data_IF_565299495086
#
_entry.id   IF_565299495086
#
_cell.length_a   1.000
_cell.length_b   1.000
_cell.length_c   1.000
_cell.angle_alpha   90.00
_cell.angle_beta   90.00
_cell.angle_gamma   90.00
#
_symmetry.space_group_name_H-M   'P 1'
#
loop_
_entity.id
_entity.type
_entity.pdbx_description
1 polymer ?
#
# COMPACT_ATOMS: atom_id res chain seq x y z
N UNK A 1 -4.35 -8.64 -18.04
CA UNK A 1 -5.65 -8.82 -16.86
C UNK A 1 -7.19 -9.31 -17.73
N UNK A 2 -7.25 -8.49 -18.50
CA UNK A 2 -8.77 -9.05 -19.20
C UNK A 2 -8.20 -10.34 -20.19
N UNK A 3 -6.85 -10.64 -20.70
CA UNK A 3 -7.11 -12.08 -21.38
C UNK A 3 -6.32 -13.29 -20.06
N UNK A 4 -5.88 -12.78 -19.28
CA UNK A 4 -5.19 -13.97 -18.55
C UNK A 4 -6.77 -14.65 -17.41
N UNK A 5 -6.51 -15.37 -17.56
CA UNK A 5 -7.24 -16.68 -16.84
C UNK A 5 -7.39 -16.48 -15.32
N UNK A 6 -6.26 -16.23 -14.64
CA UNK A 6 -5.60 -16.46 -13.52
C UNK A 6 -6.44 -15.29 -12.40
N UNK A 7 -6.29 -14.11 -13.26
CA UNK A 7 -6.84 -12.18 -12.75
C UNK A 7 -8.35 -12.33 -12.79
N UNK A 8 -8.99 -13.03 -11.50
CA UNK A 8 -10.69 -12.30 -11.98
C UNK A 8 -10.82 -10.86 -11.23
N UNK A 9 -10.57 -9.94 -10.61
CA UNK A 9 -10.10 -8.47 -10.42
C UNK A 9 -9.34 -7.81 -9.76
N UNK A 10 -9.19 -6.55 -10.67
CA UNK A 10 -8.20 -5.40 -10.66
C UNK A 10 -8.95 -4.67 -9.63
N UNK A 11 -8.56 -3.89 -8.43
CA UNK A 11 -8.37 -2.62 -7.67
C UNK A 11 -7.56 -2.05 -7.66
N UNK A 12 -7.88 -0.74 -8.34
CA UNK A 12 -6.59 0.24 -7.85
C UNK A 12 -7.27 1.31 -6.53
N UNK A 13 -6.01 0.83 -5.33
CA UNK A 13 -5.85 2.14 -4.40
C UNK A 13 -5.54 3.32 -4.31
N UNK A 14 -5.08 3.67 -2.99
CA UNK A 14 -3.97 4.97 -2.97
C UNK A 14 -4.49 5.92 -3.76
N UNK A 15 -3.34 7.21 -3.88
CA UNK A 15 -3.89 8.34 -4.29
C UNK A 15 -4.63 8.68 -5.42
N UNK A 16 -4.20 7.87 -6.29
CA UNK A 16 -5.46 7.63 -7.86
C UNK A 16 -6.64 7.04 -7.85
N UNK A 17 -6.76 6.68 -6.95
CA UNK A 17 -8.23 6.17 -6.57
C UNK A 17 -9.59 6.79 -5.12
N UNK A 18 -8.31 7.86 -4.92
CA UNK A 18 -8.43 8.23 -3.20
C UNK A 18 -8.97 9.61 -3.74
N UNK A 19 -9.70 10.88 -2.93
CA UNK A 19 -10.14 12.20 -3.14
C UNK A 19 -8.80 13.24 -3.03
N UNK A 20 -7.57 13.07 -3.39
CA UNK A 20 -6.34 13.03 -2.79
C UNK A 20 -5.90 13.55 -4.14
N UNK A 21 -5.04 15.15 -4.13
CA UNK A 21 -4.43 15.76 -5.18
C UNK A 21 -3.47 13.84 -5.87
N UNK A 22 -3.17 14.49 -6.70
CA UNK A 22 -2.20 13.63 -8.01
C UNK A 22 -1.38 14.31 -8.57
N UNK A 23 -0.32 13.66 -9.48
CA UNK A 23 0.42 14.33 -10.15
C UNK A 23 1.63 13.53 -11.39
N UNK A 24 2.28 13.91 -11.81
CA UNK A 24 3.21 13.01 -12.71
C UNK A 24 4.29 11.85 -11.79
N UNK A 25 4.22 12.50 -10.51
CA UNK A 25 5.40 11.70 -9.61
C UNK A 25 4.17 10.21 -8.70
N UNK A 26 2.91 10.41 -8.91
CA UNK A 26 2.14 9.41 -8.21
C UNK A 26 2.30 7.98 -8.35
N UNK A 27 2.33 7.24 -7.49
CA UNK A 27 2.25 5.78 -7.63
C UNK A 27 1.39 4.97 -8.27
N UNK A 28 1.01 3.54 -8.63
CA UNK A 28 0.43 3.46 -8.98
C UNK A 28 -0.12 1.91 -7.90
N UNK A 29 -1.08 1.98 -7.25
CA UNK A 29 -1.03 0.89 -5.89
C UNK A 29 -1.99 -0.60 -6.92
N UNK A 30 -1.98 -1.64 -7.26
CA UNK A 30 -2.72 -2.24 -7.75
C UNK A 30 -2.99 -3.95 -7.42
N UNK A 31 -4.38 -3.94 -6.58
CA UNK A 31 -4.60 -4.84 -5.99
C UNK A 31 -5.30 -5.88 -6.85
N UNK A 32 -4.15 -7.04 -7.02
CA UNK A 32 -4.24 -8.03 -8.39
C UNK A 32 -5.16 -9.75 -7.60
N UNK A 33 -6.62 -9.66 -7.45
CA UNK A 33 -7.28 -10.84 -7.15
C UNK A 33 -7.12 -11.97 -8.02
N UNK A 34 -6.28 -12.98 -8.20
CA UNK A 34 -5.80 -14.00 -8.67
C UNK A 34 -6.36 -15.32 -7.77
N UNK A 35 -6.44 -16.70 -8.94
CA UNK A 35 -6.59 -17.63 -8.21
C UNK A 35 -5.54 -18.40 -7.60
N UNK A 36 -4.43 -17.90 -7.96
CA UNK A 36 -3.26 -18.80 -7.64
C UNK A 36 -2.35 -17.47 -7.76
N UNK A 37 -1.78 -16.53 -6.49
CA UNK A 37 -0.96 -15.88 -6.30
C UNK A 37 0.35 -16.14 -6.80
N UNK A 38 0.94 -17.32 -6.36
CA UNK A 38 2.04 -18.18 -6.26
C UNK A 38 2.96 -17.78 -7.93
N UNK A 39 1.67 -18.21 -9.10
CA UNK A 39 2.24 -17.99 -10.53
C UNK A 39 2.66 -16.07 -11.18
N UNK A 40 2.58 -15.34 -10.20
CA UNK A 40 3.14 -14.23 -10.04
C UNK A 40 4.15 -13.89 -9.82
N UNK A 41 4.55 -14.75 -8.41
CA UNK A 41 5.79 -14.61 -7.49
C UNK A 41 6.66 -15.40 -7.62
N UNK A 42 6.58 -16.83 -8.17
CA UNK A 42 7.25 -17.54 -8.85
C UNK A 42 8.20 -17.34 -10.20
N UNK A 43 7.52 -16.89 -11.06
CA UNK A 43 7.93 -16.06 -12.11
C UNK A 43 7.86 -14.38 -12.17
N UNK A 44 8.40 -13.44 -12.62
CA UNK A 44 8.40 -12.19 -11.90
C UNK A 44 8.81 -11.85 -13.53
N UNK A 45 8.69 -12.71 -14.85
CA UNK A 45 8.75 -12.06 -16.40
C UNK A 45 7.74 -10.55 -16.64
N UNK A 46 6.91 -11.03 -16.14
CA UNK A 46 5.98 -10.35 -16.82
C UNK A 46 5.82 -9.03 -16.74
N UNK A 47 6.25 -8.24 -15.40
CA UNK A 47 6.42 -7.16 -15.45
C UNK A 47 7.07 -6.37 -16.69
N UNK A 48 7.95 -6.95 -17.41
CA UNK A 48 8.53 -6.22 -18.81
C UNK A 48 7.74 -6.13 -20.06
N UNK A 49 6.39 -6.60 -19.44
CA UNK A 49 5.16 -6.75 -20.39
C UNK A 49 4.56 -4.57 -20.43
N UNK A 50 5.16 -3.84 -19.22
CA UNK A 50 4.73 -2.57 -19.23
C UNK A 50 5.05 -1.24 -19.90
N UNK A 51 6.69 -2.13 -19.72
CA UNK A 51 7.94 -0.82 -19.84
C UNK A 51 9.09 -1.72 -19.67
N UNK A 52 10.48 -0.97 -19.92
CA UNK A 52 11.94 -1.44 -19.29
C UNK A 52 11.87 -0.62 -17.84
N UNK A 53 11.65 -2.57 -17.19
CA UNK A 53 11.99 -2.20 -15.56
C UNK A 53 13.15 -1.72 -15.26
N UNK A 54 13.72 -0.77 -14.32
CA UNK A 54 14.91 0.02 -13.57
C UNK A 54 15.34 -1.03 -12.93
N UNK A 55 14.56 -1.08 -11.51
CA UNK A 55 14.37 -1.98 -10.73
C UNK A 55 13.16 -2.24 -10.16
N UNK A 56 12.98 -3.59 -9.46
CA UNK A 56 12.14 -4.07 -8.68
C UNK A 56 12.63 -4.49 -7.20
N UNK A 57 11.69 -4.71 -6.36
CA UNK A 57 11.97 -5.26 -4.88
C UNK A 57 10.68 -6.28 -4.76
N UNK A 58 10.89 -7.32 -4.01
CA UNK A 58 9.69 -8.45 -3.48
C UNK A 58 9.62 -8.07 -2.06
N UNK A 59 7.75 -7.74 -2.01
CA UNK A 59 7.41 -7.17 -0.68
C UNK A 59 6.70 -8.09 -0.34
N UNK A 60 6.34 -8.59 0.90
CA UNK A 60 5.23 -8.94 1.21
C UNK A 60 4.54 -8.42 2.46
N UNK A 61 3.39 -8.33 3.01
CA UNK A 61 2.79 -8.04 3.65
C UNK A 61 1.41 -8.64 4.53
N UNK A 62 0.85 -8.59 5.68
CA UNK A 62 -0.19 -9.91 6.15
C UNK A 62 -1.22 -9.11 5.93
N UNK A 63 -2.52 -9.96 5.48
CA UNK A 63 -3.58 -9.18 5.90
C UNK A 63 -4.61 -10.49 6.20
N UNK A 64 -5.11 -10.26 8.15
CA UNK A 64 -5.42 -11.01 8.64
C UNK A 64 -4.80 -12.32 8.75
N UNK A 65 -3.33 -12.90 9.07
CA UNK A 65 -2.63 -14.03 8.51
C UNK A 65 -2.50 -14.28 7.17
N UNK A 66 -3.13 -14.12 6.27
CA UNK A 66 -2.41 -14.45 4.89
C UNK A 66 -1.71 -13.02 4.31
N UNK A 67 -0.71 -14.19 3.63
CA UNK A 67 0.67 -13.57 3.20
C UNK A 67 0.18 -12.57 1.58
N UNK A 68 0.15 -11.13 1.61
CA UNK A 68 -0.09 -10.96 -0.02
C UNK A 68 1.45 -10.35 -0.20
N UNK A 69 1.92 -11.55 -0.89
CA UNK A 69 2.90 -11.05 -2.25
C UNK A 69 2.63 -9.85 -2.98
N UNK A 70 3.69 -8.71 -3.16
CA UNK A 70 4.14 -7.28 -3.73
C UNK A 70 5.01 -7.37 -4.24
N UNK A 71 4.86 -6.74 -5.66
CA UNK A 71 5.93 -5.72 -6.12
C UNK A 71 6.09 -5.08 -6.53
N UNK A 72 7.26 -4.22 -6.00
CA UNK A 72 6.68 -2.50 -6.33
C UNK A 72 8.00 -2.14 -7.88
N UNK A 73 7.57 -1.90 -8.51
CA UNK A 73 8.16 -1.56 -9.29
C UNK A 73 8.14 -0.73 -10.43
N UNK A 74 9.59 0.17 -10.47
CA UNK A 74 9.96 1.31 -11.21
C UNK A 74 10.58 0.84 -12.54
N UNK A 75 9.54 1.87 -13.21
CA UNK A 75 9.63 2.09 -14.95
C UNK A 75 10.67 3.29 -14.97
N UNK A 76 10.87 2.90 -16.39
CA UNK A 76 11.98 4.00 -17.14
C UNK A 76 11.44 5.52 -17.44
N UNK A 77 9.53 5.11 -18.00
CA UNK A 77 9.33 6.00 -18.79
C UNK A 77 7.77 6.57 -17.93
N UNK A 78 7.40 5.55 -17.46
CA UNK A 78 6.10 5.27 -16.18
C UNK A 78 6.22 5.52 -14.83
N UNK A 79 5.13 6.11 -14.52
CA UNK A 79 5.20 6.15 -12.62
C UNK A 79 5.59 4.24 -11.85
N UNK A 80 5.98 4.19 -10.59
CA UNK A 80 5.74 3.39 -10.06
C UNK A 80 4.56 2.47 -9.91
N UNK A 81 4.59 1.38 -9.96
CA UNK A 81 3.37 0.27 -10.27
C UNK A 81 4.07 -0.60 -8.40
N UNK A 82 2.92 -0.58 -7.99
CA UNK A 82 2.92 -1.17 -6.62
C UNK A 82 1.84 -2.96 -6.70
N UNK A 83 2.55 -3.72 -6.97
CA UNK A 83 1.45 -5.07 -7.54
C UNK A 83 1.25 -5.67 -6.30
N UNK A 84 0.32 -5.94 -5.76
CA UNK A 84 -0.26 -7.21 -4.43
C UNK A 84 -1.14 -8.22 -5.00
N UNK A 85 -0.84 -9.64 -5.35
CA UNK A 85 -1.49 -10.57 -5.17
C UNK A 85 -1.93 -11.07 -4.42
N UNK A 86 -3.71 -10.95 -4.66
CA UNK A 86 -4.65 -11.44 -3.29
C UNK A 86 -4.96 -12.67 -3.99
N UNK A 87 -5.38 -13.84 -2.71
CA UNK A 87 -6.10 -14.57 -3.23
C UNK A 87 -7.65 -13.77 -3.33
N UNK A 88 -8.72 -14.84 -4.15
CA UNK A 88 -9.53 -14.21 -4.48
C UNK A 88 -10.79 -14.47 -3.50
N UNK A 89 -10.06 -15.83 -2.86
CA UNK A 89 -11.02 -16.03 -1.38
C UNK A 89 -10.84 -15.06 -0.63
N UNK A 90 -10.24 -14.01 -0.58
CA UNK A 90 -9.83 -13.01 0.67
C UNK A 90 -11.26 -11.93 0.23
N UNK A 91 -11.23 -11.41 -1.48
CA UNK A 91 -12.56 -10.66 -1.32
C UNK A 91 -13.53 -11.29 -0.96
N UNK A 92 -13.48 -12.34 -1.77
CA UNK A 92 -15.21 -12.98 -1.59
C UNK A 92 -15.57 -12.65 0.36
N UNK A 93 -14.51 -13.10 1.28
CA UNK A 93 -14.21 -12.65 2.60
C UNK A 93 -14.46 -11.49 2.79
N UNK A 94 -13.71 -10.01 1.98
CA UNK A 94 -14.05 -8.92 2.39
C UNK A 94 -15.52 -8.61 2.03
N UNK A 95 -16.22 -9.16 1.15
CA UNK A 95 -17.45 -8.94 0.42
C UNK A 95 -18.50 -9.11 1.62
N UNK A 96 -18.50 -10.90 1.68
CA UNK A 96 -19.05 -11.17 2.47
C UNK A 96 -19.31 -10.60 4.15
N UNK A 97 -18.03 -10.18 4.57
CA UNK A 97 -18.43 -9.42 5.99
C UNK A 97 -18.57 -8.19 6.05
N UNK A 98 -18.38 -7.95 4.97
CA UNK A 98 -18.64 -5.94 5.04
C UNK A 98 -17.74 -5.21 5.78
N UNK A 99 -16.21 -5.86 5.61
CA UNK A 99 -15.26 -4.92 5.98
C UNK A 99 -14.40 -4.77 5.25
N UNK A 100 -14.29 -3.42 4.80
CA UNK A 100 -12.90 -2.85 4.04
C UNK A 100 -12.08 -3.00 4.22
N UNK A 101 -10.62 -3.10 4.11
CA UNK A 101 -9.39 -2.97 4.46
C UNK A 101 -8.97 -1.47 4.79
N UNK A 102 -8.27 -1.38 5.36
CA UNK A 102 -7.89 0.34 5.96
C UNK A 102 -7.75 0.88 4.91
N UNK A 103 -7.11 0.40 4.06
CA UNK A 103 -6.34 1.02 2.81
C UNK A 103 -7.28 1.72 1.38
N UNK A 104 -8.32 0.79 1.94
CA UNK A 104 -9.85 0.85 0.95
C UNK A 104 -10.68 1.88 1.49
N UNK A 105 -10.35 2.44 2.76
CA UNK A 105 -12.06 2.87 3.34
C UNK A 105 -11.11 4.47 2.59
N UNK A 106 -10.08 4.95 2.22
CA UNK A 106 -9.54 5.72 1.75
C UNK A 106 -9.61 6.24 0.37
N UNK A 107 -10.62 5.20 -0.56
CA UNK A 107 -11.18 5.16 -1.87
C UNK A 107 -10.47 3.85 -2.71
N UNK A 108 -11.03 3.24 -3.85
CA UNK A 108 -10.56 2.44 -4.28
C UNK A 108 -11.22 2.75 -5.82
N UNK A 109 -10.32 2.61 -7.00
CA UNK A 109 -11.70 1.75 -8.24
C UNK A 109 -11.50 0.73 -8.45
N UNK A 110 -12.50 0.13 -9.22
CA UNK A 110 -12.22 -1.19 -9.97
C UNK A 110 -12.03 -1.36 -11.28
N UNK A 111 -11.13 -1.83 -11.62
CA UNK A 111 -11.12 -1.51 -13.18
C UNK A 111 -11.16 -2.93 -13.98
N UNK A 112 -11.34 -3.90 -13.15
CA UNK A 112 -11.64 -5.59 -13.47
C UNK A 112 -12.47 -6.26 -12.43
N UNK A 113 -13.90 -6.88 -12.85
CA UNK A 113 -14.47 -7.76 -12.29
C UNK A 113 -14.79 -8.82 -13.07
N UNK A 114 -14.06 -9.64 -13.39
CA UNK A 114 -14.66 -10.96 -13.87
C UNK A 114 -15.83 -12.04 -13.32
N UNK A 115 -16.35 -11.98 -11.91
CA UNK A 115 -16.86 -12.66 -11.16
C UNK A 115 -18.03 -11.87 -11.12
N UNK A 116 -18.12 -10.92 -11.32
CA UNK A 116 -19.64 -10.17 -10.93
C UNK A 116 -19.91 -9.99 -9.52
N UNK A 117 -18.99 -9.94 -9.01
CA UNK A 117 -19.01 -9.77 -6.92
C UNK A 117 -18.99 -8.62 -6.55
N UNK A 118 -18.56 -7.41 -7.01
CA UNK A 118 -18.25 -5.91 -7.10
C UNK A 118 -19.28 -5.66 -6.73
N UNK A 119 -20.89 -5.99 -7.43
CA UNK A 119 -21.92 -5.14 -7.08
C UNK A 119 -22.24 -4.91 -5.37
N UNK A 120 -21.56 -5.95 -4.73
CA UNK A 120 -22.25 -6.40 -3.49
C UNK A 120 -21.33 -5.25 -2.45
N UNK A 121 -19.26 -4.28 -2.95
CA UNK A 121 -18.80 -4.16 -2.23
C UNK A 121 -19.27 -2.65 -1.80
N UNK A 122 -18.58 -2.65 -0.09
CA UNK A 122 -19.34 -1.44 0.47
C UNK A 122 -18.74 -0.11 -0.09
N UNK A 123 -19.56 1.13 -0.06
CA UNK A 123 -18.27 2.28 -0.73
C UNK A 123 -17.71 2.33 0.21
N UNK A 124 -16.40 3.56 -0.16
CA UNK A 124 -15.10 3.78 0.92
C UNK A 124 -16.09 4.82 1.82
N UNK A 125 -15.79 5.13 2.74
CA UNK A 125 -16.48 6.27 3.62
C UNK A 125 -15.22 7.37 3.85
N UNK A 126 -14.19 7.41 3.09
CA UNK A 126 -13.34 8.34 3.20
C UNK A 126 -12.84 9.03 4.51
N UNK A 127 -12.99 8.20 5.31
CA UNK A 127 -12.31 8.39 6.65
C UNK A 127 -10.72 8.11 7.42
N UNK A 128 -10.62 7.57 6.42
CA UNK A 128 -9.26 6.89 6.73
C UNK A 128 -8.12 7.95 7.09
N UNK A 129 -8.07 9.35 6.61
CA UNK A 129 -7.28 10.68 7.22
C UNK A 129 -8.01 11.38 8.20
N UNK A 130 -9.47 10.95 8.79
CA UNK A 130 -10.38 11.81 9.96
C UNK A 130 -8.82 11.75 11.16
N UNK A 131 -8.41 12.64 11.35
CA UNK A 131 -7.95 12.84 12.55
C UNK A 131 -8.68 13.39 14.03
N UNK A 132 -8.84 12.64 14.57
CA UNK A 132 -9.87 12.63 15.41
C UNK A 132 -8.96 13.49 16.95
N UNK A 133 -9.63 14.65 17.72
CA UNK A 133 -9.04 15.75 18.86
C UNK A 133 -8.35 14.74 19.69
N UNK A 134 -6.84 14.32 19.94
CA UNK A 134 -6.08 13.84 20.94
C UNK A 134 -6.62 14.40 21.84
N UNK A 135 -6.64 13.47 23.32
CA UNK A 135 -6.58 14.19 24.27
C UNK A 135 -5.45 14.93 25.15
N UNK A 136 -5.73 15.15 26.26
CA UNK A 136 -4.49 16.24 26.91
C UNK A 136 -3.39 15.32 26.88
N UNK A 137 -3.43 13.77 27.43
CA UNK A 137 -1.78 12.90 27.46
C UNK A 137 -1.53 12.56 26.29
N UNK A 138 -2.42 12.40 25.08
CA UNK A 138 -2.26 12.03 23.93
C UNK A 138 -1.18 13.05 23.62
N UNK A 139 -1.27 14.40 23.53
CA UNK A 139 -0.66 15.39 23.08
C UNK A 139 0.17 15.88 23.56
N UNK A 140 0.26 15.95 24.82
CA UNK A 140 1.50 16.13 25.95
C UNK A 140 2.34 14.88 25.14
N UNK A 141 2.32 13.55 25.15
CA UNK A 141 2.92 12.16 24.78
C UNK A 141 3.80 12.70 23.54
N UNK A 142 3.15 13.28 22.86
CA UNK A 142 3.57 13.53 21.82
C UNK A 142 5.00 14.50 21.75
N UNK A 143 4.57 15.85 22.12
CA UNK A 143 5.26 16.69 22.54
C UNK A 143 6.35 16.18 23.23
N UNK A 144 6.58 15.21 24.38
CA UNK A 144 7.66 14.89 25.16
C UNK A 144 8.76 13.92 24.00
N UNK A 145 7.78 13.23 23.57
CA UNK A 145 8.58 12.32 22.90
C UNK A 145 9.39 13.36 21.47
N UNK A 146 8.75 14.15 21.14
CA UNK A 146 9.17 15.27 19.69
C UNK A 146 10.69 15.86 20.40
N UNK A 147 10.56 16.07 21.76
CA UNK A 147 11.76 16.80 22.61
C UNK A 147 12.93 15.86 22.77
N UNK A 148 12.33 14.99 23.57
CA UNK A 148 13.27 14.02 24.05
C UNK A 148 14.30 13.60 22.51
N UNK A 149 13.52 13.31 21.46
CA UNK A 149 14.42 12.66 20.27
C UNK A 149 15.66 13.71 19.68
N UNK A 150 14.85 15.16 19.56
CA UNK A 150 15.62 15.96 18.60
C UNK A 150 16.48 16.74 19.75
N UNK A 151 16.33 16.33 21.03
CA UNK A 151 17.50 16.35 22.13
C UNK A 151 18.66 15.63 21.98
N UNK A 152 18.14 14.44 21.97
CA UNK A 152 19.33 13.22 21.57
C UNK A 152 19.64 13.11 20.02
N UNK A 153 19.15 13.51 18.95
CA UNK A 153 19.84 13.83 17.67
C UNK A 153 20.90 14.92 17.83
N UNK A 154 20.46 15.75 18.60
CA UNK A 154 21.78 16.77 18.93
C UNK A 154 23.30 15.93 19.35
N UNK A 155 22.88 15.39 20.76
CA UNK A 155 24.20 14.50 21.07
C UNK A 155 24.82 13.74 19.98
N UNK A 156 24.51 13.16 18.80
CA UNK A 156 24.69 12.03 18.23
C UNK A 156 25.28 12.84 17.50
N UNK A 157 24.81 14.29 16.62
CA UNK A 157 25.55 14.94 15.78
C UNK A 157 26.99 15.83 16.35
N UNK A 158 26.86 16.18 17.78
CA UNK A 158 28.38 16.64 18.42
C UNK A 158 29.41 15.23 18.40
N UNK A 159 28.37 14.14 18.80
CA UNK A 159 29.85 13.15 18.35
C UNK A 159 29.87 12.20 17.39
N UNK A 160 30.18 13.16 16.25
CA UNK A 160 29.90 13.07 14.97
C UNK A 160 29.67 11.44 14.62
N UNK A 161 28.53 11.43 14.98
CA UNK A 161 27.51 9.98 14.86
C UNK A 161 26.47 10.53 13.94
N UNK A 162 26.42 10.88 12.88
CA UNK A 162 25.56 11.14 11.70
C UNK A 162 24.44 10.12 11.18
N UNK A 163 25.17 8.87 10.95
CA UNK A 163 24.53 7.48 10.53
C UNK A 163 23.19 7.16 11.63
N UNK A 164 23.90 7.37 12.69
CA UNK A 164 23.19 7.27 14.11
C UNK A 164 21.84 8.17 14.16
N UNK A 165 22.38 9.63 14.28
CA UNK A 165 21.50 10.62 14.12
C UNK A 165 20.61 10.52 12.97
N UNK A 166 20.97 10.17 11.57
CA UNK A 166 19.60 9.60 10.93
C UNK A 166 19.10 9.00 10.87
N UNK A 167 19.20 7.67 11.53
CA UNK A 167 18.35 6.12 11.65
C UNK A 167 17.25 7.28 13.07
N UNK A 168 17.74 7.99 14.25
CA UNK A 168 16.93 8.50 14.77
C UNK A 168 15.79 9.39 14.59
N UNK A 169 16.25 10.33 13.68
CA UNK A 169 15.46 11.50 12.66
C UNK A 169 14.27 10.83 12.03
N UNK A 170 14.45 9.76 11.32
CA UNK A 170 13.95 9.00 10.19
C UNK A 170 12.32 8.50 10.77
N UNK A 171 13.02 8.31 12.09
CA UNK A 171 12.51 6.94 13.33
C UNK A 171 12.38 5.57 12.78
N UNK A 172 12.26 4.97 14.21
CA UNK A 172 12.83 3.30 13.81
C UNK A 172 11.53 2.83 12.90
#
# INVERSE_FOLDING_TARGET
>A
AKNESEIRTLILEGSQASNSPTDELSDYDLNVFVVNPDKYTSDNSWINNFDQVLVYQKEKFFYKNIEIPTRLVLYKNNPRVDFSFWPINVLYKIIENRILPESYRNGYEVLLDKDKIIDNIILPNYDGFIINQPTEDELLTTMYNFWFEACSITKYLKRDRLWFAKILENGP
#
